data_IF_158841789895
#
_entry.id   IF_158841789895
#
_cell.length_a   1.000
_cell.length_b   1.000
_cell.length_c   1.000
_cell.angle_alpha   90.00
_cell.angle_beta   90.00
_cell.angle_gamma   90.00
#
_symmetry.space_group_name_H-M   'P 1'
#
loop_
_entity.id
_entity.type
_entity.pdbx_description
1 polymer ?
#
# COMPACT_ATOMS: atom_id res chain seq x y z
N UNK A 1 27.35 -12.79 -9.60
CA UNK A 1 27.87 -11.82 -9.12
C UNK A 1 27.97 -11.76 -7.50
N UNK A 2 28.90 -12.05 -6.30
CA UNK A 2 28.90 -12.01 -5.05
C UNK A 2 28.04 -10.49 -4.90
N UNK A 3 27.34 -10.91 -3.76
CA UNK A 3 26.70 -9.35 -2.75
C UNK A 3 27.55 -8.14 -2.96
N UNK A 4 27.74 -7.77 -3.32
CA UNK A 4 28.41 -6.29 -3.38
C UNK A 4 27.44 -5.35 -3.12
N UNK A 5 27.24 -5.32 -1.51
CA UNK A 5 26.37 -4.27 -0.76
C UNK A 5 26.03 -3.13 -1.54
N UNK A 6 25.30 -3.09 -2.12
CA UNK A 6 24.57 -2.00 -2.50
C UNK A 6 24.03 -1.40 -1.24
N UNK A 7 24.60 0.05 -1.02
CA UNK A 7 24.63 0.64 -0.31
C UNK A 7 23.42 1.41 -0.07
N UNK A 8 22.40 1.86 1.10
CA UNK A 8 21.24 2.19 0.53
C UNK A 8 21.92 3.90 0.37
N UNK A 9 20.97 4.07 -0.69
CA UNK A 9 21.13 5.49 -1.42
C UNK A 9 21.48 6.95 0.05
N UNK A 10 22.19 8.03 -0.46
CA UNK A 10 22.03 9.40 0.66
C UNK A 10 20.77 9.29 0.87
N UNK A 11 20.43 9.55 1.91
CA UNK A 11 18.91 10.71 2.14
C UNK A 11 18.90 12.20 1.91
N UNK A 12 20.16 12.89 2.25
CA UNK A 12 21.04 13.69 2.30
C UNK A 12 19.88 14.87 1.38
N UNK A 13 19.45 15.67 1.89
CA UNK A 13 17.54 16.86 1.10
C UNK A 13 16.24 15.46 1.13
N UNK A 14 16.64 14.43 1.88
CA UNK A 14 15.09 14.05 2.69
C UNK A 14 15.12 14.24 4.38
N UNK A 15 14.36 15.61 4.27
CA UNK A 15 13.50 15.62 5.94
C UNK A 15 12.13 14.99 5.51
N UNK A 16 11.33 14.14 5.32
CA UNK A 16 9.93 14.43 6.32
C UNK A 16 10.41 13.93 7.58
N UNK A 17 9.34 14.59 8.52
CA UNK A 17 9.25 14.27 9.71
C UNK A 17 9.45 12.59 10.55
N UNK A 18 8.38 12.44 9.43
CA UNK A 18 7.64 10.80 10.01
C UNK A 18 7.61 9.59 8.53
N UNK A 19 7.82 9.14 8.01
CA UNK A 19 6.97 8.50 6.98
C UNK A 19 5.69 7.39 7.19
N UNK A 20 4.50 6.72 6.51
CA UNK A 20 4.03 5.62 6.96
C UNK A 20 3.96 5.34 5.33
N UNK A 21 4.39 4.17 4.92
CA UNK A 21 4.46 3.42 3.86
C UNK A 21 3.21 2.39 3.54
N UNK A 22 2.49 2.77 2.73
CA UNK A 22 1.38 1.56 2.59
C UNK A 22 1.49 0.33 1.88
N UNK A 23 2.76 0.43 1.09
CA UNK A 23 3.01 -0.11 0.55
C UNK A 23 4.61 -0.85 0.20
N UNK A 24 5.09 -1.94 0.49
CA UNK A 24 6.14 -2.58 0.72
C UNK A 24 6.12 -4.05 0.47
N UNK A 25 7.24 -4.42 -0.25
CA UNK A 25 7.38 -6.21 -0.02
C UNK A 25 8.43 -6.33 0.69
N UNK A 26 7.82 -7.87 1.18
CA UNK A 26 8.90 -8.43 1.72
C UNK A 26 9.65 -10.08 1.32
N UNK A 27 10.49 -10.44 1.31
CA UNK A 27 11.04 -11.91 0.78
C UNK A 27 11.78 -11.75 -0.28
N UNK A 28 11.40 -12.91 -0.84
CA UNK A 28 12.37 -12.89 -2.42
C UNK A 28 11.91 -13.23 -3.42
N UNK A 29 11.87 -12.20 -5.11
CA UNK A 29 10.97 -11.93 -6.08
C UNK A 29 12.29 -12.25 -7.67
N UNK A 30 12.99 -13.59 -7.56
CA UNK A 30 13.72 -13.68 -8.25
C UNK A 30 13.73 -13.73 -9.60
N UNK A 31 12.05 -13.37 -9.86
CA UNK A 31 12.08 -12.78 -11.67
C UNK A 31 12.56 -11.84 -11.76
N UNK A 32 12.49 -10.71 -10.76
CA UNK A 32 12.98 -9.16 -10.67
C UNK A 32 13.64 -8.78 -10.09
N UNK A 33 14.96 -10.13 -9.62
CA UNK A 33 16.21 -9.75 -9.18
C UNK A 33 15.88 -8.76 -7.87
N UNK A 34 15.03 -9.25 -7.03
CA UNK A 34 14.73 -8.27 -5.74
C UNK A 34 14.76 -8.73 -4.46
N UNK A 35 15.28 -8.83 -3.68
CA UNK A 35 15.11 -9.64 -1.89
C UNK A 35 15.30 -8.14 -0.94
N UNK A 36 14.25 -8.98 0.13
CA UNK A 36 13.58 -7.76 1.25
C UNK A 36 14.01 -8.66 2.74
N UNK A 37 14.94 -9.03 3.13
CA UNK A 37 14.38 -9.82 3.97
C UNK A 37 14.21 -9.21 5.55
N UNK A 38 14.14 -9.62 6.32
CA UNK A 38 13.77 -8.59 8.35
C UNK A 38 14.42 -7.94 8.35
N UNK A 39 16.10 -8.21 8.35
CA UNK A 39 17.23 -7.38 8.68
C UNK A 39 17.32 -6.09 7.82
N UNK A 40 17.08 -6.68 6.54
CA UNK A 40 17.22 -5.23 5.43
C UNK A 40 16.23 -4.47 5.74
N UNK A 41 14.49 -4.98 5.52
CA UNK A 41 13.37 -4.26 5.98
C UNK A 41 13.78 -3.40 7.11
N UNK A 42 14.20 -3.64 8.64
CA UNK A 42 14.53 -2.73 9.40
C UNK A 42 15.56 -2.22 9.59
N UNK A 43 16.86 -1.96 8.73
CA UNK A 43 18.15 -1.43 8.36
C UNK A 43 17.09 -0.02 7.26
N UNK A 44 16.07 -0.86 6.53
CA UNK A 44 15.58 0.50 5.27
C UNK A 44 14.29 1.12 6.21
N UNK A 45 13.66 0.93 7.21
CA UNK A 45 12.64 1.70 7.68
C UNK A 45 13.31 2.65 9.01
N UNK A 46 14.68 2.26 9.64
CA UNK A 46 15.49 3.78 9.99
C UNK A 46 15.96 4.18 9.05
N UNK A 47 16.90 4.11 7.95
CA UNK A 47 17.75 4.74 6.91
C UNK A 47 16.61 6.06 6.39
N UNK A 48 15.30 5.63 6.23
CA UNK A 48 14.07 6.47 5.43
C UNK A 48 13.47 7.44 6.67
N UNK A 49 13.58 6.86 7.92
CA UNK A 49 13.14 7.35 8.52
C UNK A 49 11.09 6.72 8.75
N UNK A 50 10.92 5.95 8.20
CA UNK A 50 9.76 4.87 7.84
C UNK A 50 9.05 4.90 9.61
N UNK A 51 8.20 5.18 10.14
CA UNK A 51 7.46 4.81 11.48
C UNK A 51 6.39 3.55 11.46
N UNK A 52 6.03 3.77 10.19
CA UNK A 52 5.32 1.93 9.87
C UNK A 52 5.52 1.62 8.66
N UNK A 53 5.66 0.43 8.61
CA UNK A 53 5.48 0.22 6.65
C UNK A 53 4.43 -1.22 6.58
N UNK A 54 4.07 -0.79 5.63
CA UNK A 54 2.39 -2.42 5.46
C UNK A 54 3.58 -3.42 4.61
N UNK A 55 3.59 -4.57 4.65
CA UNK A 55 4.27 -5.15 3.83
C UNK A 55 3.52 -6.40 3.74
N UNK A 56 4.13 -7.37 2.84
CA UNK A 56 2.96 -8.21 2.02
C UNK A 56 3.87 -8.91 1.01
N UNK A 57 3.68 -10.13 0.96
CA UNK A 57 4.39 -11.83 0.19
C UNK A 57 3.34 -12.67 0.14
N UNK A 58 3.33 -13.19 -1.03
CA UNK A 58 2.52 -14.45 -1.10
C UNK A 58 2.57 -15.38 -0.19
N UNK A 59 3.73 -15.56 0.69
CA UNK A 59 4.10 -16.40 1.80
C UNK A 59 3.58 -15.37 2.73
N UNK A 60 2.22 -15.67 3.61
CA UNK A 60 2.00 -15.02 4.79
C UNK A 60 2.39 -15.56 6.10
N UNK A 61 3.09 -16.88 5.83
CA UNK A 61 3.76 -17.07 7.10
C UNK A 61 5.09 -16.69 7.13
N UNK A 62 5.19 -16.38 6.22
CA UNK A 62 6.72 -15.57 6.32
C UNK A 62 6.64 -13.99 6.98
N UNK A 63 5.14 -13.55 6.22
CA UNK A 63 5.18 -11.95 7.05
C UNK A 63 4.74 -11.75 7.78
N UNK A 64 4.19 -12.80 8.74
CA UNK A 64 3.98 -13.02 10.00
C UNK A 64 5.33 -12.93 10.91
N UNK A 65 6.40 -13.95 9.98
CA UNK A 65 7.66 -14.22 10.83
C UNK A 65 8.46 -12.72 10.96
N UNK A 66 8.15 -11.72 9.84
CA UNK A 66 8.89 -10.80 9.59
C UNK A 66 8.31 -9.75 10.88
N UNK A 67 6.81 -9.51 10.54
CA UNK A 67 6.41 -8.02 11.19
C UNK A 67 6.08 -8.83 12.73
N UNK A 68 6.65 -10.05 13.27
CA UNK A 68 7.11 -10.08 14.78
C UNK A 68 8.16 -9.89 15.21
N UNK A 69 9.44 -10.18 14.18
CA UNK A 69 10.47 -9.67 14.56
C UNK A 69 11.08 -8.15 14.33
N UNK A 70 10.75 -7.17 13.48
CA UNK A 70 10.66 -5.77 12.74
C UNK A 70 10.17 -4.71 13.14
N UNK A 71 10.17 -4.06 14.34
CA UNK A 71 9.62 -2.90 15.03
C UNK A 71 9.58 -2.06 13.78
N UNK A 72 8.11 -1.35 13.62
CA UNK A 72 7.66 -0.87 12.11
C UNK A 72 7.00 -1.43 11.33
N UNK A 73 7.38 -2.38 11.34
CA UNK A 73 6.61 -3.17 10.37
C UNK A 73 5.30 -4.13 10.36
N UNK A 74 4.07 -4.03 9.79
CA UNK A 74 3.00 -4.51 9.65
C UNK A 74 2.67 -5.04 9.04
N UNK A 75 1.80 -6.09 8.63
CA UNK A 75 0.70 -6.89 7.78
C UNK A 75 0.08 -6.65 6.95
N UNK A 76 -0.14 -6.99 5.56
CA UNK A 76 -1.28 -7.36 4.91
C UNK A 76 -1.21 -8.58 4.45
N UNK A 77 -2.46 -9.47 4.66
CA UNK A 77 -2.38 -10.64 4.09
C UNK A 77 -2.59 -10.70 2.67
N UNK A 78 -1.89 -11.70 2.14
CA UNK A 78 -2.03 -11.65 0.74
C UNK A 78 -3.35 -12.54 0.10
N UNK A 79 -4.10 -12.11 -0.52
CA UNK A 79 -5.08 -12.57 -0.20
C UNK A 79 -5.22 -13.30 -1.45
N UNK A 80 -5.44 -14.49 -2.17
CA UNK A 80 -5.65 -15.21 -3.46
C UNK A 80 -7.04 -15.91 -3.36
N UNK A 81 -7.88 -15.83 -3.75
CA UNK A 81 -9.77 -16.15 -4.00
C UNK A 81 -9.35 -17.54 -4.77
N UNK A 82 -8.07 -17.87 -5.62
CA UNK A 82 -7.84 -19.43 -6.31
C UNK A 82 -7.05 -20.29 -5.34
N UNK A 83 -6.55 -19.85 -3.83
CA UNK A 83 -6.32 -20.92 -3.26
C UNK A 83 -7.17 -21.42 -2.14
N UNK A 84 -7.50 -22.88 -2.51
CA UNK A 84 -8.68 -23.45 -1.00
C UNK A 84 -7.69 -22.59 0.44
N UNK A 85 -8.78 -23.04 1.13
CA UNK A 85 -8.49 -21.94 2.41
C UNK A 85 -7.83 -20.74 3.09
N UNK A 86 -7.97 -19.93 1.57
CA UNK A 86 -7.72 -18.15 1.41
C UNK A 86 -8.31 -17.65 2.50
N UNK A 87 -9.57 -18.01 2.85
CA UNK A 87 -10.44 -17.04 3.92
C UNK A 87 -10.06 -17.10 5.29
N UNK A 88 -10.23 -18.46 5.57
CA UNK A 88 -9.72 -19.03 6.51
C UNK A 88 -8.52 -18.64 7.24
N UNK A 89 -7.84 -18.74 6.08
CA UNK A 89 -6.18 -18.15 6.82
C UNK A 89 -6.16 -16.24 6.86
N UNK A 90 -6.72 -16.03 5.96
CA UNK A 90 -6.67 -15.15 6.36
C UNK A 90 -7.60 -14.04 7.46
N UNK A 91 -8.74 -14.55 7.95
CA UNK A 91 -9.64 -14.25 9.04
C UNK A 91 -8.28 -14.76 10.28
N UNK A 92 -7.84 -15.63 10.40
CA UNK A 92 -6.91 -15.96 11.36
C UNK A 92 -5.96 -14.87 11.27
N UNK A 93 -5.44 -14.74 10.09
CA UNK A 93 -4.20 -13.52 10.17
C UNK A 93 -4.47 -11.85 10.71
N UNK A 94 -5.84 -11.87 10.14
CA UNK A 94 -6.28 -10.41 10.62
C UNK A 94 -6.73 -10.36 12.34
N UNK A 95 -6.99 -11.87 13.06
CA UNK A 95 -6.85 -11.85 14.37
C UNK A 95 -5.65 -11.07 15.20
N UNK A 96 -4.65 -11.06 14.59
CA UNK A 96 -3.10 -10.81 14.80
C UNK A 96 -3.13 -9.07 14.40
N UNK A 97 -2.44 -8.71 15.73
CA UNK A 97 -2.18 -7.18 15.87
C UNK A 97 -1.59 -6.37 15.47
N UNK A 98 -0.76 -6.97 14.51
CA UNK A 98 0.06 -6.42 13.58
C UNK A 98 -0.13 -6.90 11.85
N UNK A 99 -1.26 -7.66 11.82
CA UNK A 99 -1.88 -7.14 10.20
C UNK A 99 -3.42 -6.23 10.25
N UNK A 100 -2.96 -5.44 9.16
CA UNK A 100 -3.90 -4.32 9.58
C UNK A 100 -4.94 -4.22 8.15
N UNK A 101 -4.78 -5.20 7.55
CA UNK A 101 -5.39 -5.34 6.37
C UNK A 101 -5.24 -6.82 5.44
N UNK A 102 -5.45 -6.54 3.85
CA UNK A 102 -5.27 -7.29 3.08
C UNK A 102 -4.52 -6.46 1.45
N UNK A 103 -3.46 -7.36 1.14
CA UNK A 103 -3.43 -7.28 -0.26
C UNK A 103 -3.66 -8.05 -1.05
N UNK A 104 -4.37 -7.76 -2.36
CA UNK A 104 -5.32 -8.07 -3.48
C UNK A 104 -4.32 -8.03 -4.98
N UNK A 105 -3.52 -8.97 -5.17
CA UNK A 105 -3.50 -8.68 -6.99
C UNK A 105 -3.77 -9.67 -7.75
N UNK A 106 -5.19 -9.46 -8.23
CA UNK A 106 -5.78 -10.23 -9.13
C UNK A 106 -4.92 -10.57 -10.47
N UNK A 107 -4.07 -9.37 -11.20
CA UNK A 107 -3.48 -9.64 -12.19
C UNK A 107 -2.39 -11.10 -12.21
N UNK A 108 -1.43 -11.16 -11.16
CA UNK A 108 -0.40 -12.17 -10.70
C UNK A 108 -1.27 -13.45 -10.25
N UNK A 109 -2.77 -13.26 -9.67
CA UNK A 109 -3.65 -14.32 -9.04
C UNK A 109 -4.36 -15.08 -10.16
N UNK A 110 -4.39 -14.26 -11.09
CA UNK A 110 -5.45 -14.42 -12.50
C UNK A 110 -7.10 -14.09 -11.82
N UNK A 111 -7.52 -13.18 -11.32
CA UNK A 111 -9.01 -13.39 -11.38
C UNK A 111 -9.75 -11.97 -11.01
N UNK A 112 -10.58 -11.68 -11.34
CA UNK A 112 -11.59 -10.76 -11.22
C UNK A 112 -11.48 -9.62 -10.01
N UNK A 113 -11.46 -8.55 -9.64
CA UNK A 113 -11.61 -8.15 -8.76
C UNK A 113 -13.00 -8.41 -7.65
N UNK A 114 -13.87 -8.07 -8.27
CA UNK A 114 -15.39 -8.15 -7.62
C UNK A 114 -16.02 -9.84 -8.13
N UNK A 115 -14.82 -10.82 -8.05
CA UNK A 115 -14.79 -12.38 -8.02
C UNK A 115 -16.32 -12.06 -6.88
N UNK A 116 -17.33 -13.40 -6.54
CA UNK A 116 -17.93 -13.56 -5.94
C UNK A 116 -17.05 -14.24 -4.66
N UNK A 117 -16.42 -15.28 -5.19
CA UNK A 117 -15.29 -15.66 -3.85
C UNK A 117 -14.31 -14.61 -2.87
N UNK A 118 -14.45 -13.45 -3.27
CA UNK A 118 -13.70 -12.11 -2.76
C UNK A 118 -15.02 -11.80 -1.92
N UNK A 119 -15.86 -11.94 -2.04
CA UNK A 119 -17.16 -10.72 -1.20
C UNK A 119 -16.82 -11.56 0.14
N UNK A 120 -16.63 -12.63 0.89
CA UNK A 120 -17.04 -12.76 1.95
C UNK A 120 -15.30 -12.08 2.99
N UNK A 121 -14.76 -12.01 2.10
CA UNK A 121 -13.35 -11.56 2.67
C UNK A 121 -13.43 -9.80 2.81
N UNK A 122 -14.59 -9.20 1.97
CA UNK A 122 -14.51 -7.79 1.47
C UNK A 122 -15.57 -7.88 3.12
N UNK A 123 -16.45 -8.52 3.26
CA UNK A 123 -17.83 -8.31 4.52
C UNK A 123 -16.71 -8.44 5.73
N UNK A 124 -16.21 -9.65 5.71
CA UNK A 124 -15.06 -9.35 7.01
C UNK A 124 -13.93 -8.00 7.35
N UNK A 125 -13.28 -7.39 6.34
CA UNK A 125 -12.58 -6.48 6.20
C UNK A 125 -13.79 -5.13 6.76
N UNK A 126 -15.12 -5.20 5.92
CA UNK A 126 -15.98 -4.16 6.31
C UNK A 126 -16.21 -4.35 8.12
N UNK A 127 -16.37 -5.61 8.25
CA UNK A 127 -17.00 -5.73 9.95
C UNK A 127 -15.84 -5.51 10.75
N UNK A 128 -14.84 -5.51 9.86
CA UNK A 128 -13.14 -5.36 10.80
C UNK A 128 -12.65 -3.50 10.98
N UNK A 129 -13.06 -3.24 10.17
CA UNK A 129 -12.50 -1.44 9.43
C UNK A 129 -11.62 -1.62 9.32
N UNK A 130 -11.13 -2.30 8.30
CA UNK A 130 -9.97 -2.60 8.17
C UNK A 130 -9.73 -2.44 6.22
N UNK A 131 -8.89 -2.19 5.71
CA UNK A 131 -8.38 -1.94 4.16
C UNK A 131 -8.38 -2.45 3.52
N UNK A 132 -8.31 -2.67 2.09
CA UNK A 132 -7.99 -3.78 1.04
C UNK A 132 -7.37 -2.76 0.13
N UNK A 133 -5.44 -3.41 0.14
CA UNK A 133 -4.74 -2.79 -1.10
C UNK A 133 -5.04 -3.40 -2.22
N UNK A 134 -5.54 -2.98 -3.26
CA UNK A 134 -5.35 -3.94 -4.79
C UNK A 134 -4.47 -3.71 -5.63
N UNK A 135 -4.05 -4.18 -6.39
CA UNK A 135 -2.74 -4.00 -7.33
C UNK A 135 -3.46 -3.00 -8.78
N UNK A 136 -3.49 -2.15 -8.96
CA UNK A 136 -4.41 -1.11 -10.44
C UNK A 136 -3.22 -0.57 -11.31
N UNK A 137 -3.66 -0.94 -12.38
CA UNK A 137 -3.06 0.00 -13.89
C UNK A 137 -2.36 -0.67 -14.28
N UNK A 138 -2.69 -2.05 -14.56
CA UNK A 138 -2.25 -3.32 -16.16
C UNK A 138 -3.42 -4.09 -16.20
N UNK A 139 -3.98 -4.47 -17.50
CA UNK A 139 -4.92 -5.07 -18.30
C UNK A 139 -4.09 -6.44 -17.69
N UNK A 140 -5.70 -7.58 -17.83
CA UNK A 140 -7.01 -7.48 -17.81
C UNK A 140 -7.73 -6.93 -16.44
N UNK A 141 -7.23 -7.83 -15.10
CA UNK A 141 -8.01 -7.83 -14.22
C UNK A 141 -7.78 -6.51 -13.46
N UNK A 142 -6.84 -5.37 -13.36
CA UNK A 142 -6.21 -4.80 -12.05
C UNK A 142 -6.39 -3.30 -13.21
N UNK A 143 -7.51 -3.26 -14.08
CA UNK A 143 -8.19 -1.54 -14.37
C UNK A 143 -8.52 -1.28 -13.05
N UNK A 144 -8.65 0.24 -13.31
CA UNK A 144 -9.43 1.04 -12.44
C UNK A 144 -10.98 0.90 -12.04
N UNK A 145 -11.45 0.66 -12.91
CA UNK A 145 -13.12 0.47 -13.35
C UNK A 145 -13.35 -1.30 -13.05
N UNK A 146 -12.42 -2.11 -13.25
CA UNK A 146 -12.63 -3.39 -12.64
C UNK A 146 -12.47 -3.08 -11.61
N UNK A 147 -11.61 -2.62 -10.36
CA UNK A 147 -11.62 -2.26 -9.12
C UNK A 147 -13.16 -1.74 -8.66
N UNK A 148 -13.29 -1.02 -9.40
CA UNK A 148 -14.66 0.30 -9.44
C UNK A 148 -15.75 -0.43 -8.95
N UNK A 149 -16.06 -1.81 -9.76
CA UNK A 149 -16.91 -2.68 -9.60
C UNK A 149 -17.36 -3.33 -8.20
N UNK A 150 -15.84 -3.74 -7.34
CA UNK A 150 -16.07 -4.41 -5.86
C UNK A 150 -16.64 -2.92 -5.03
N UNK A 151 -15.86 -1.91 -5.36
CA UNK A 151 -15.83 -0.39 -4.41
C UNK A 151 -17.14 -0.33 -4.42
N UNK A 152 -18.27 -0.54 -5.49
CA UNK A 152 -19.61 0.05 -5.80
C UNK A 152 -20.32 -1.22 -4.70
N UNK A 153 -20.27 -2.51 -5.37
CA UNK A 153 -21.03 -3.20 -4.71
C UNK A 153 -20.61 -3.23 -2.76
N UNK A 154 -19.27 -2.98 -2.35
CA UNK A 154 -19.01 -2.86 -0.95
C UNK A 154 -19.24 -1.25 -0.61
N UNK A 155 -19.90 -0.56 -0.61
CA UNK A 155 -20.03 1.26 -0.05
C UNK A 155 -19.14 1.16 0.80
N UNK A 156 -19.33 0.47 1.90
CA UNK A 156 -18.75 0.56 3.17
C UNK A 156 -16.87 0.16 3.26
N UNK A 157 -16.81 -0.91 2.12
CA UNK A 157 -15.25 -1.17 2.32
C UNK A 157 -14.39 -0.03 2.16
N UNK A 158 -13.17 0.00 2.57
CA UNK A 158 -12.08 0.71 2.19
C UNK A 158 -11.20 0.36 1.23
N UNK A 159 -11.21 0.67 -0.18
CA UNK A 159 -10.59 0.11 -1.09
C UNK A 159 -9.61 1.31 -1.53
N UNK A 160 -8.17 0.34 -1.58
CA UNK A 160 -6.81 1.45 -1.90
C UNK A 160 -6.56 0.66 -3.23
N UNK A 161 -6.55 1.85 -4.39
CA UNK A 161 -6.32 1.56 -5.33
C UNK A 161 -4.31 1.90 -5.57
N UNK A 162 -3.65 0.56 -5.54
CA UNK A 162 -1.99 0.37 -5.58
C UNK A 162 -1.43 1.32 -6.98
N UNK A 163 -0.68 1.91 -6.68
CA UNK A 163 -0.19 2.77 -7.65
C UNK A 163 -1.01 3.98 -8.38
N UNK A 164 -2.33 4.17 -8.19
CA UNK A 164 -2.89 5.01 -8.73
C UNK A 164 -3.06 4.83 -10.07
N UNK A 165 -3.24 3.75 -10.71
CA UNK A 165 -3.56 3.54 -12.30
C UNK A 165 -1.94 3.54 -13.02
N UNK A 166 -0.40 3.22 -12.03
CA UNK A 166 0.79 2.63 -12.97
C UNK A 166 1.28 3.73 -13.83
N UNK A 167 1.64 3.21 -15.03
CA UNK A 167 2.32 4.29 -15.89
C UNK A 167 1.77 4.93 -17.44
N UNK A 168 0.01 4.16 -17.27
CA UNK A 168 -0.70 4.23 -18.51
C UNK A 168 -1.72 5.46 -17.54
N UNK A 169 -0.79 7.36 -18.61
CA UNK A 169 -2.34 8.20 -18.36
C UNK A 169 -3.96 8.03 -18.28
N UNK A 170 -4.36 6.83 -18.86
CA UNK A 170 -5.70 6.82 -18.73
C UNK A 170 -5.92 6.08 -17.74
N UNK A 171 -5.28 5.07 -17.15
CA UNK A 171 -5.39 4.63 -16.16
C UNK A 171 -5.36 5.39 -14.90
N UNK A 172 -4.24 6.06 -14.40
CA UNK A 172 -4.13 7.09 -13.66
C UNK A 172 -5.58 8.11 -13.64
N UNK A 173 -5.80 8.69 -14.58
CA UNK A 173 -7.23 9.33 -15.05
C UNK A 173 -7.80 8.91 -14.77
N UNK A 174 -8.23 7.39 -14.85
CA UNK A 174 -9.62 6.58 -14.23
C UNK A 174 -9.14 6.47 -13.27
N UNK A 175 -8.23 5.88 -12.25
CA UNK A 175 -8.42 5.92 -11.01
C UNK A 175 -8.66 6.89 -10.43
N UNK A 176 -8.20 8.36 -10.63
CA UNK A 176 -8.61 9.67 -10.11
C UNK A 176 -10.25 9.68 -10.25
N UNK A 177 -10.78 9.40 -11.13
CA UNK A 177 -12.45 9.29 -11.43
C UNK A 177 -12.85 8.43 -10.65
N UNK A 178 -12.52 7.43 -10.67
CA UNK A 178 -12.97 6.18 -9.84
C UNK A 178 -12.81 6.62 -8.35
N UNK A 179 -12.04 7.13 -7.90
CA UNK A 179 -12.05 7.67 -6.45
C UNK A 179 -13.01 8.90 -6.09
N UNK A 180 -13.06 9.58 -7.40
CA UNK A 180 -14.07 11.23 -6.93
C UNK A 180 -15.61 10.34 -7.32
N UNK A 181 -16.03 9.10 -7.71
CA UNK A 181 -17.08 8.69 -7.40
C UNK A 181 -17.54 8.05 -6.63
N UNK A 182 -16.66 7.28 -5.87
CA UNK A 182 -16.67 6.49 -5.01
C UNK A 182 -15.99 7.07 -3.68
N UNK A 183 -16.66 7.70 -2.77
CA UNK A 183 -16.10 8.04 -1.36
C UNK A 183 -14.99 6.93 -0.45
N UNK A 184 -15.30 5.88 -0.60
CA UNK A 184 -14.58 4.24 -0.02
C UNK A 184 -13.30 4.15 -1.02
N UNK A 185 -12.86 4.80 -2.06
CA UNK A 185 -11.85 4.47 -2.61
C UNK A 185 -10.65 5.62 -2.05
N UNK A 186 -9.53 5.02 -2.24
CA UNK A 186 -7.82 5.57 -2.07
C UNK A 186 -7.30 5.33 -2.87
N UNK A 187 -6.27 6.41 -3.32
CA UNK A 187 -5.61 6.45 -4.06
C UNK A 187 -3.67 6.08 -3.43
N UNK A 188 -3.09 5.68 -3.96
CA UNK A 188 -1.83 5.05 -3.23
C UNK A 188 -0.87 5.26 -4.62
N UNK A 189 0.46 6.12 -4.57
CA UNK A 189 0.84 6.89 -5.59
C UNK A 189 2.48 6.24 -5.59
N UNK A 190 2.46 5.06 -4.98
CA UNK A 190 3.89 3.87 -5.87
C UNK A 190 3.86 3.89 -7.13
N UNK A 191 4.77 3.95 -7.98
CA UNK A 191 5.22 3.56 -9.13
C UNK A 191 4.29 4.14 -10.43
N UNK A 192 3.85 5.04 -9.70
CA UNK A 192 3.12 6.22 -10.56
C UNK A 192 4.08 7.65 -11.22
N UNK A 193 4.37 7.30 -12.42
CA UNK A 193 5.63 8.41 -12.70
C UNK A 193 5.40 10.02 -12.67
N UNK A 194 3.82 10.04 -12.58
CA UNK A 194 3.42 11.74 -12.89
C UNK A 194 3.60 12.39 -12.13
N UNK A 195 4.35 12.95 -10.85
CA UNK A 195 4.40 13.97 -9.92
C UNK A 195 3.27 15.06 -9.72
N UNK A 196 2.75 15.70 -10.76
CA UNK A 196 2.01 16.04 -11.05
C UNK A 196 0.66 16.03 -11.01
N UNK A 197 0.24 14.43 -11.08
CA UNK A 197 -1.14 13.81 -10.79
C UNK A 197 -1.10 13.50 -9.39
N UNK A 198 -0.26 13.92 -8.29
CA UNK A 198 -0.25 13.54 -7.09
C UNK A 198 -1.25 14.85 -6.61
N UNK A 199 -0.57 16.14 -7.34
CA UNK A 199 -1.76 17.40 -6.78
C UNK A 199 -3.13 17.31 -7.16
N UNK A 200 -3.15 16.93 -8.44
CA UNK A 200 -4.05 16.92 -9.31
C UNK A 200 -5.35 15.40 -8.47
N UNK A 201 -5.15 14.77 -7.84
CA UNK A 201 -5.35 13.93 -7.01
C UNK A 201 -5.97 14.08 -5.83
N UNK A 202 -5.26 15.06 -4.97
CA UNK A 202 -5.73 15.36 -3.63
C UNK A 202 -6.74 16.83 -4.11
N UNK A 203 -6.61 17.75 -4.85
CA UNK A 203 -7.39 18.86 -5.19
C UNK A 203 -8.93 17.70 -5.66
N UNK A 204 -8.89 16.97 -6.16
CA UNK A 204 -10.22 16.42 -6.80
C UNK A 204 -10.78 15.37 -5.67
N UNK A 205 -9.87 14.95 -4.97
CA UNK A 205 -10.46 13.54 -4.61
C UNK A 205 -10.92 14.00 -2.94
N UNK A 206 -10.32 14.85 -2.83
CA UNK A 206 -9.61 15.36 -1.50
C UNK A 206 -8.53 15.06 -0.70
N UNK A 207 -7.97 15.72 0.50
CA UNK A 207 -6.41 15.62 0.68
C UNK A 207 -6.32 14.50 2.04
N UNK A 208 -7.47 13.58 2.17
CA UNK A 208 -7.10 12.98 3.35
C UNK A 208 -7.19 11.01 2.49
N UNK A 209 -7.43 11.13 1.17
CA UNK A 209 -7.80 9.73 0.70
C UNK A 209 -6.71 9.67 -0.65
N UNK A 210 -5.58 10.39 -0.66
CA UNK A 210 -3.97 9.35 -1.20
C UNK A 210 -2.91 9.73 -0.44
N UNK A 211 -2.43 8.30 -0.40
CA UNK A 211 -1.71 7.40 0.50
C UNK A 211 -0.36 7.48 -0.36
N UNK A 212 0.53 7.96 0.72
CA UNK A 212 2.57 7.35 -0.28
C UNK A 212 2.31 5.90 0.27
N UNK A 213 3.27 5.12 -0.36
CA UNK A 213 3.65 4.23 -0.60
C UNK A 213 4.61 3.95 -1.64
N UNK A 214 6.14 3.08 -1.29
CA UNK A 214 6.93 3.11 -2.11
C UNK A 214 7.40 1.95 -2.99
N UNK A 215 6.22 0.85 -2.97
CA UNK A 215 6.72 -0.27 -3.43
C UNK A 215 7.99 -1.07 -3.76
N UNK A 216 8.43 -0.76 -2.02
CA UNK A 216 10.40 -0.92 -2.01
C UNK A 216 9.93 -2.23 -1.93
N UNK A 217 11.21 -3.41 -2.32
CA UNK A 217 11.85 -2.81 -2.64
C UNK A 217 12.19 -2.55 -4.10
N UNK A 218 10.99 -2.93 -4.60
CA UNK A 218 11.00 -2.77 -6.90
C UNK A 218 11.18 -1.22 -6.90
N UNK A 219 10.84 -0.34 -6.28
CA UNK A 219 11.25 1.33 -6.67
C UNK A 219 12.10 1.28 -5.34
N UNK A 220 12.86 2.67 -5.70
CA UNK A 220 13.73 3.85 -4.40
C UNK A 220 13.06 4.24 -3.75
N UNK A 221 12.58 4.16 -2.61
CA UNK A 221 11.81 5.01 -1.57
C UNK A 221 11.82 6.48 -1.20
N UNK A 222 13.58 6.97 -1.89
CA UNK A 222 13.63 8.39 -2.24
C UNK A 222 13.15 9.02 -3.00
N UNK A 223 12.85 8.37 -4.48
CA UNK A 223 12.54 8.58 -5.52
C UNK A 223 10.82 8.73 -5.16
N UNK A 224 10.33 7.75 -4.65
CA UNK A 224 8.97 7.80 -4.26
C UNK A 224 8.33 8.80 -3.74
N UNK A 225 9.47 9.11 -2.40
CA UNK A 225 8.80 10.49 -1.39
C UNK A 225 9.25 11.73 -2.17
N UNK A 226 10.02 12.30 -3.17
CA UNK A 226 10.85 12.95 -4.04
C UNK A 226 9.63 13.23 -4.99
N UNK A 227 8.72 12.39 -5.47
CA UNK A 227 7.39 12.44 -6.22
C UNK A 227 6.60 13.55 -5.31
N UNK A 228 6.23 13.28 -4.31
CA UNK A 228 4.97 13.21 -3.31
C UNK A 228 5.67 14.98 -3.25
N UNK A 229 6.75 15.36 -3.38
CA UNK A 229 7.35 16.39 -2.21
C UNK A 229 7.88 17.69 -3.80
N UNK A 230 7.75 17.41 -4.59
CA UNK A 230 7.48 18.36 -5.56
C UNK A 230 6.44 18.12 -7.05
N UNK A 231 5.61 17.35 -6.18
CA UNK A 231 4.07 17.27 -6.71
C UNK A 231 3.68 18.74 -7.30
N UNK A 232 3.84 19.38 -6.16
CA UNK A 232 2.78 21.23 -6.24
C UNK A 232 2.16 21.18 -5.19
N UNK A 233 2.16 20.06 -4.17
CA UNK A 233 1.59 20.29 -3.17
C UNK A 233 1.79 21.13 -1.66
N UNK A 234 1.44 21.75 -0.68
CA UNK A 234 1.85 22.46 0.09
C UNK A 234 2.51 21.84 0.79
N UNK A 235 3.39 22.44 2.03
CA UNK A 235 4.36 21.53 2.94
C UNK A 235 3.12 20.86 4.14
N UNK A 236 1.94 21.43 4.36
CA UNK A 236 1.05 20.19 4.87
C UNK A 236 -0.12 19.17 4.45
N UNK A 237 -0.29 19.37 2.95
CA UNK A 237 -0.48 18.28 2.47
C UNK A 237 0.37 17.06 1.73
N UNK A 238 1.54 17.78 1.56
CA UNK A 238 2.63 16.96 1.53
C UNK A 238 2.92 15.81 3.06
N UNK A 239 2.82 16.49 4.08
CA UNK A 239 2.71 15.68 5.24
C UNK A 239 2.05 15.09 5.59
N UNK A 240 0.53 15.22 4.93
CA UNK A 240 -0.68 14.37 4.89
C UNK A 240 -0.91 13.03 4.21
N UNK A 241 -0.22 12.79 2.62
CA UNK A 241 0.02 12.03 2.12
C UNK A 241 1.63 11.17 2.11
N UNK A 242 2.23 12.08 2.80
CA UNK A 242 3.60 11.06 3.23
C UNK A 242 2.97 10.47 4.54
N UNK A 243 2.53 10.80 5.03
CA UNK A 243 2.28 10.13 6.88
C UNK A 243 1.01 9.98 7.18
N UNK A 244 -0.10 11.23 7.21
CA UNK A 244 -1.18 11.21 8.13
C UNK A 244 -2.38 10.30 8.01
N UNK A 245 -2.25 10.48 5.96
CA UNK A 245 -3.77 9.28 5.88
C UNK A 245 -3.45 8.12 6.64
N UNK A 246 -2.11 7.68 5.87
CA UNK A 246 -2.04 5.87 6.11
C UNK A 246 -2.10 5.83 7.43
N UNK A 247 -1.35 6.70 8.38
CA UNK A 247 -1.79 6.48 9.84
C UNK A 247 -3.06 6.36 10.22
N UNK A 248 -3.43 7.44 9.76
CA UNK A 248 -5.38 7.18 9.92
C UNK A 248 -6.09 6.36 9.67
N UNK A 249 -5.85 5.39 8.40
CA UNK A 249 -6.49 4.92 7.81
C UNK A 249 -6.10 3.44 8.31
N UNK A 250 -5.06 2.57 8.57
CA UNK A 250 -4.78 1.71 9.18
C UNK A 250 -4.52 1.98 10.52
N UNK A 251 -4.61 2.75 11.25
CA UNK A 251 -4.38 2.56 12.71
C UNK A 251 -5.11 3.52 13.94
N UNK A 252 -6.27 4.26 13.04
CA UNK A 252 -7.84 4.57 13.61
C UNK A 252 -7.40 6.20 13.48
N UNK A 253 -8.41 7.48 13.80
CA UNK A 253 -8.60 8.47 13.92
C UNK A 253 -8.11 9.19 15.19
N UNK A 254 -7.97 8.30 16.19
CA UNK A 254 -7.60 8.72 17.54
C UNK A 254 -5.66 8.48 17.46
N UNK A 255 -5.02 7.54 16.88
CA UNK A 255 -4.41 7.39 16.51
C UNK A 255 -2.97 8.26 15.43
N UNK A 256 -3.73 8.95 14.43
CA UNK A 256 -3.43 9.93 13.69
C UNK A 256 -2.58 10.78 13.98
N UNK A 257 -2.44 11.69 15.23
CA UNK A 257 -1.10 12.41 15.61
C UNK A 257 -0.31 11.69 16.48
N UNK A 258 -0.66 10.90 16.98
CA UNK A 258 0.07 9.97 18.12
C UNK A 258 1.33 9.51 17.76
N UNK A 259 2.49 9.69 18.07
CA UNK A 259 3.79 8.71 17.92
C UNK A 259 3.30 7.19 17.92
N UNK A 260 4.01 6.45 16.77
CA UNK A 260 3.91 5.01 16.46
C UNK A 260 5.10 4.38 17.92
N UNK A 261 4.60 3.69 19.04
CA UNK A 261 5.53 3.68 20.10
C UNK A 261 6.14 2.58 18.86
N UNK A 262 7.63 2.76 19.09
CA UNK A 262 8.57 1.93 19.05
C UNK A 262 9.33 0.85 19.79
N UNK A 263 8.76 -0.38 19.87
CA UNK A 263 8.33 -1.27 21.22
C UNK A 263 9.92 -1.02 21.29
#
# INVERSE_FOLDING_TARGET
>A
MTDAEIGLPSTTGFAPATLVDAHMHVGDFPLFNVHMDGPRLSQTLHHYGIAAGMVFHPDNQYVREVVEAVDGAYGLVWANPRIPGFLEEAVELLDHPKFLGVKMHPLLDAYHPNDPAVHPLIEELVRRDMPALIHCGHPIFTLPWSIEELAVAFPAAKVILGHMGHGNIIYINGSIDVALRNPNVYLETSGMPMHTKIAEAVDRVGPERVLFGSDAPFHEIGVEVRKVQVSGLTPDLVTRVLEKNSRRLFFGDENADRPISRG
#
